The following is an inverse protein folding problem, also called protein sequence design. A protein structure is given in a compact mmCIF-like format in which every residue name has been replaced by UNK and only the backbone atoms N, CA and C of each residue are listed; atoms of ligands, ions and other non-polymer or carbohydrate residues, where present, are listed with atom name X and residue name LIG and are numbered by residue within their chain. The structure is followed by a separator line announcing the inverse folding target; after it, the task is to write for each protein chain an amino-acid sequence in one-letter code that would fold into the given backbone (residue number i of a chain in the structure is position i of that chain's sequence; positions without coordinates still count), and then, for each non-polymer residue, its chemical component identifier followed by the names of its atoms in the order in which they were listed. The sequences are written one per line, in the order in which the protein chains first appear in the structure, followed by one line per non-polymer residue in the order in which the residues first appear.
data_IF_158169820279
#
_entry.id   IF_158169820279
#
_cell.length_a   1.000
_cell.length_b   1.000
_cell.length_c   1.000
_cell.angle_alpha   90.00
_cell.angle_beta   90.00
_cell.angle_gamma   90.00
#
_symmetry.space_group_name_H-M   'P 1'
#
loop_
_entity.id
_entity.type
_entity.pdbx_description
1 polymer ?
#
# COMPACT_ATOMS: atom_id res chain seq x y z
N UNK A 1 -2.88 14.16 -49.19
CA UNK A 1 -2.11 12.87 -49.74
C UNK A 1 -2.23 12.16 -48.62
N UNK A 2 -2.05 10.92 -48.80
CA UNK A 2 -3.18 9.95 -49.40
C UNK A 2 -3.90 8.84 -48.82
N UNK A 3 -5.04 8.68 -49.40
CA UNK A 3 -6.07 7.80 -48.92
C UNK A 3 -5.52 6.22 -49.42
N UNK A 4 -4.35 5.47 -48.69
CA UNK A 4 -4.23 3.98 -48.80
C UNK A 4 -5.56 2.97 -48.75
N UNK A 5 -5.91 3.01 -50.12
CA UNK A 5 -6.92 1.72 -50.23
C UNK A 5 -5.93 0.70 -49.91
N UNK A 6 -6.07 -0.12 -48.78
CA UNK A 6 -5.60 -1.69 -48.70
C UNK A 6 -6.62 -2.32 -49.44
N UNK A 7 -5.81 -3.26 -50.31
CA UNK A 7 -6.94 -4.56 -51.21
C UNK A 7 -7.52 -5.79 -50.44
N UNK A 8 -7.97 -5.89 -50.92
CA UNK A 8 -8.85 -6.60 -50.17
C UNK A 8 -8.53 -7.80 -49.57
N UNK A 9 -8.29 -8.32 -48.33
CA UNK A 9 -7.63 -9.66 -48.51
C UNK A 9 -8.24 -10.66 -48.58
N UNK A 10 -9.08 -10.95 -49.22
CA UNK A 10 -9.97 -12.06 -49.69
C UNK A 10 -9.44 -12.54 -51.13
N UNK A 11 -9.20 -11.53 -51.60
CA UNK A 11 -8.35 -11.14 -53.11
C UNK A 11 -6.22 -12.17 -53.19
N UNK A 12 -6.18 -11.60 -52.15
CA UNK A 12 -4.62 -11.93 -51.67
C UNK A 12 -5.05 -13.15 -51.31
N UNK A 13 -6.26 -13.93 -50.74
CA UNK A 13 -6.45 -15.10 -50.23
C UNK A 13 -6.88 -16.24 -51.23
N UNK A 14 -7.52 -15.38 -52.02
CA UNK A 14 -8.32 -16.27 -53.66
C UNK A 14 -6.88 -16.59 -54.55
N UNK A 15 -5.86 -15.51 -54.82
CA UNK A 15 -4.62 -15.93 -55.74
C UNK A 15 -3.86 -16.99 -55.21
N UNK A 16 -3.56 -16.91 -53.79
CA UNK A 16 -2.50 -18.07 -52.95
C UNK A 16 -3.24 -18.79 -53.23
N UNK A 17 -4.42 -19.44 -53.45
CA UNK A 17 -5.10 -20.57 -53.35
C UNK A 17 -4.79 -21.41 -54.84
N UNK A 18 -5.08 -20.43 -55.76
CA UNK A 18 -4.94 -20.80 -56.96
C UNK A 18 -3.64 -20.95 -57.24
N UNK A 19 -2.21 -19.92 -56.85
CA UNK A 19 -0.91 -20.54 -56.99
C UNK A 19 -0.74 -21.71 -56.43
N UNK A 20 -1.26 -22.11 -55.10
CA UNK A 20 -0.58 -23.95 -54.62
C UNK A 20 -1.90 -24.57 -55.42
N UNK A 21 -2.89 -24.53 -56.18
CA UNK A 21 -3.58 -25.16 -56.79
C UNK A 21 -2.62 -25.85 -57.96
N UNK A 22 -2.29 -24.43 -58.92
CA UNK A 22 -2.15 -25.15 -60.13
C UNK A 22 -0.11 -25.54 -59.76
N UNK A 23 0.66 -25.28 -58.44
CA UNK A 23 1.85 -25.94 -58.24
C UNK A 23 1.80 -27.57 -57.91
N UNK A 24 0.27 -28.34 -57.62
CA UNK A 24 0.28 -29.42 -57.27
C UNK A 24 -0.01 -30.28 -58.62
N UNK A 25 -0.96 -29.29 -59.78
CA UNK A 25 -1.13 -30.21 -61.00
C UNK A 25 0.26 -29.95 -61.61
N UNK A 26 0.98 -29.43 -61.58
CA UNK A 26 2.00 -29.12 -62.23
C UNK A 26 3.42 -30.68 -61.59
N UNK A 27 3.18 -30.81 -60.34
CA UNK A 27 3.59 -32.18 -59.76
C UNK A 27 3.39 -33.06 -60.22
N UNK A 28 1.91 -33.36 -60.79
CA UNK A 28 1.48 -34.58 -61.17
C UNK A 28 1.86 -35.33 -62.67
N UNK A 29 2.39 -34.46 -63.18
CA UNK A 29 2.26 -34.78 -64.54
C UNK A 29 3.75 -34.81 -65.00
N UNK A 30 4.72 -35.04 -64.06
CA UNK A 30 6.27 -35.43 -64.28
C UNK A 30 6.91 -36.89 -63.84
N UNK A 31 6.12 -37.78 -63.90
CA UNK A 31 6.42 -39.26 -63.44
C UNK A 31 6.26 -40.27 -64.66
N UNK A 32 7.45 -40.02 -64.93
CA UNK A 32 7.87 -41.45 -66.57
C UNK A 32 9.21 -41.78 -66.30
N UNK A 33 10.29 -42.95 -65.78
CA UNK A 33 11.33 -43.26 -66.03
C UNK A 33 12.56 -43.41 -67.27
N UNK A 34 13.62 -43.09 -66.59
CA UNK A 34 14.69 -43.88 -67.56
C UNK A 34 16.08 -43.04 -66.98
N UNK A 35 17.21 -43.63 -67.16
CA UNK A 35 18.04 -44.19 -66.20
C UNK A 35 19.22 -43.37 -66.05
N UNK A 36 20.22 -43.80 -64.64
CA UNK A 36 21.72 -43.41 -63.62
C UNK A 36 22.40 -43.11 -64.64
N UNK A 37 22.83 -41.88 -64.02
CA UNK A 37 24.05 -41.77 -63.74
C UNK A 37 24.43 -40.62 -62.97
N UNK A 38 25.59 -41.33 -61.98
CA UNK A 38 25.62 -40.24 -60.67
C UNK A 38 26.41 -38.92 -60.81
N UNK A 39 25.69 -37.70 -59.76
CA UNK A 39 26.64 -37.02 -59.36
C UNK A 39 25.80 -36.33 -58.05
N UNK A 40 26.78 -36.79 -56.87
CA UNK A 40 26.67 -35.64 -55.75
C UNK A 40 25.00 -35.03 -55.10
N UNK A 41 25.01 -34.61 -53.37
CA UNK A 41 24.07 -35.19 -52.72
C UNK A 41 23.52 -33.77 -52.33
N UNK A 42 22.27 -33.11 -52.54
CA UNK A 42 21.67 -32.17 -52.50
C UNK A 42 20.17 -31.82 -51.86
N UNK A 43 19.92 -32.97 -50.53
CA UNK A 43 18.43 -32.96 -50.33
C UNK A 43 18.83 -32.80 -48.60
N UNK A 44 19.15 -31.65 -48.24
CA UNK A 44 19.02 -31.28 -46.16
C UNK A 44 18.46 -29.68 -45.75
N UNK A 45 17.55 -29.20 -47.04
CA UNK A 45 17.04 -27.77 -47.10
C UNK A 45 15.36 -27.83 -46.85
N UNK A 46 15.01 -28.81 -46.85
CA UNK A 46 13.22 -28.84 -46.56
C UNK A 46 12.71 -28.80 -45.42
N UNK A 47 13.32 -30.05 -44.51
CA UNK A 47 13.02 -30.00 -43.06
C UNK A 47 13.14 -29.06 -42.14
N UNK A 48 14.21 -28.43 -42.58
CA UNK A 48 14.51 -27.15 -41.46
C UNK A 48 13.90 -26.01 -41.50
N UNK A 49 13.00 -25.66 -43.05
CA UNK A 49 12.21 -24.72 -42.61
C UNK A 49 10.68 -24.91 -41.83
N UNK A 50 9.95 -26.11 -41.67
CA UNK A 50 8.91 -25.91 -41.09
C UNK A 50 8.96 -25.75 -38.95
N UNK A 51 10.22 -26.68 -39.50
CA UNK A 51 10.38 -26.29 -37.51
C UNK A 51 10.60 -25.22 -37.13
N UNK A 52 11.41 -24.24 -38.32
CA UNK A 52 11.20 -22.62 -37.70
C UNK A 52 9.92 -21.68 -37.77
N UNK A 53 9.07 -22.23 -39.34
CA UNK A 53 7.39 -22.14 -38.81
C UNK A 53 6.87 -22.34 -37.85
N UNK A 54 6.93 -23.17 -37.43
CA UNK A 54 6.35 -23.28 -36.36
C UNK A 54 6.91 -22.56 -34.78
N UNK A 55 8.45 -22.92 -34.68
CA UNK A 55 9.08 -21.99 -33.69
C UNK A 55 8.20 -20.26 -33.34
N UNK A 56 8.37 -19.86 -34.79
CA UNK A 56 8.04 -18.81 -35.41
C UNK A 56 6.72 -18.29 -34.91
N UNK A 57 5.56 -19.19 -34.64
CA UNK A 57 4.11 -19.08 -34.83
C UNK A 57 4.48 -19.49 -33.39
N UNK A 58 5.08 -20.04 -32.38
CA UNK A 58 4.39 -20.46 -30.83
C UNK A 58 5.62 -19.00 -29.93
N UNK A 59 6.53 -18.52 -30.60
CA UNK A 59 6.91 -17.40 -30.11
C UNK A 59 5.75 -15.67 -30.62
N UNK A 60 5.55 -15.90 -31.64
CA UNK A 60 4.04 -14.86 -32.13
C UNK A 60 2.72 -15.15 -31.21
N UNK A 61 2.18 -16.30 -30.50
CA UNK A 61 1.31 -17.00 -29.57
C UNK A 61 1.83 -16.56 -28.66
N UNK A 62 3.42 -16.45 -27.75
CA UNK A 62 3.50 -15.75 -26.68
C UNK A 62 3.55 -14.65 -26.65
N UNK A 63 3.99 -13.93 -27.99
CA UNK A 63 4.07 -12.54 -27.64
C UNK A 63 2.91 -12.27 -27.46
N UNK A 64 1.82 -12.56 -27.79
CA UNK A 64 0.24 -12.11 -27.84
C UNK A 64 -0.53 -12.68 -26.51
N UNK A 65 0.25 -13.68 -26.04
CA UNK A 65 0.01 -13.94 -24.73
C UNK A 65 0.69 -12.85 -23.74
N UNK A 66 1.62 -12.35 -23.92
CA UNK A 66 2.50 -11.08 -23.41
C UNK A 66 1.13 -9.67 -23.63
N UNK A 67 1.11 -9.42 -24.58
CA UNK A 67 0.63 -8.41 -25.33
C UNK A 67 -0.75 -8.45 -24.36
N UNK A 68 -1.50 -9.48 -24.60
CA UNK A 68 -3.00 -9.79 -23.51
C UNK A 68 -2.78 -9.69 -22.10
N UNK A 69 -1.50 -10.02 -21.48
CA UNK A 69 -1.33 -9.71 -19.55
C UNK A 69 -1.16 -8.93 -19.68
N UNK A 70 -0.23 -8.00 -20.73
CA UNK A 70 0.00 -6.25 -20.71
C UNK A 70 -1.41 -5.56 -20.92
N UNK A 71 -2.36 -5.83 -21.65
CA UNK A 71 -3.42 -5.12 -22.23
C UNK A 71 -4.41 -5.54 -20.60
N UNK A 72 -4.30 -6.43 -19.99
CA UNK A 72 -5.25 -7.16 -19.06
C UNK A 72 -4.69 -6.06 -17.85
N UNK A 73 -3.48 -6.21 -17.76
CA UNK A 73 -2.58 -5.35 -16.50
C UNK A 73 -3.25 -3.89 -16.47
N UNK A 74 -3.31 -3.19 -17.66
CA UNK A 74 -3.56 -1.72 -18.61
C UNK A 74 -5.09 -1.84 -17.94
N UNK A 75 -6.05 -2.71 -18.43
CA UNK A 75 -7.70 -2.66 -18.49
C UNK A 75 -7.70 -2.47 -16.68
N UNK A 76 -7.38 -3.81 -15.77
CA UNK A 76 -7.24 -3.57 -14.49
C UNK A 76 -6.70 -2.24 -13.70
N UNK A 77 -5.80 -1.47 -14.10
CA UNK A 77 -4.86 -0.44 -13.61
C UNK A 77 -6.46 0.74 -13.81
N UNK A 78 -6.81 0.61 -15.04
CA UNK A 78 -7.88 1.65 -15.65
C UNK A 78 -8.80 1.50 -14.40
N UNK A 79 -9.23 0.18 -14.34
CA UNK A 79 -10.16 0.24 -13.11
C UNK A 79 -10.15 0.37 -11.86
N UNK A 80 -8.44 0.50 -11.68
CA UNK A 80 -8.29 0.96 -10.54
C UNK A 80 -8.20 2.68 -9.95
N UNK A 81 -7.79 3.28 -11.40
CA UNK A 81 -7.83 4.47 -11.35
C UNK A 81 -9.21 5.26 -11.92
N UNK A 82 -10.28 4.91 -12.49
CA UNK A 82 -11.34 4.97 -12.15
C UNK A 82 -12.36 4.76 -10.68
N UNK A 83 -12.01 3.74 -10.28
CA UNK A 83 -12.19 3.40 -8.57
C UNK A 83 -12.06 4.31 -7.25
N UNK A 84 -11.01 5.65 -8.27
CA UNK A 84 -9.69 6.51 -6.86
C UNK A 84 -10.61 7.70 -7.47
N UNK A 85 -11.36 7.78 -8.72
CA UNK A 85 -11.55 9.29 -8.85
C UNK A 85 -10.54 10.11 -9.40
N UNK A 86 -9.19 9.80 -9.72
CA UNK A 86 -8.45 10.88 -10.48
C UNK A 86 -8.38 10.60 -11.60
N UNK A 87 -8.51 11.16 -12.71
CA UNK A 87 -8.47 11.35 -14.02
C UNK A 87 -7.11 12.39 -13.99
N UNK A 88 -6.43 11.27 -13.38
CA UNK A 88 -4.90 11.90 -13.57
C UNK A 88 -4.08 10.70 -14.25
N UNK A 89 -3.96 10.54 -15.27
CA UNK A 89 -2.92 9.50 -16.41
C UNK A 89 -2.15 9.33 -15.27
N UNK A 90 -1.30 7.68 -14.93
CA UNK A 90 -0.76 7.38 -14.37
C UNK A 90 0.74 7.91 -14.83
N UNK A 91 0.81 7.62 -16.35
CA UNK A 91 1.71 8.45 -16.65
C UNK A 91 2.22 9.88 -17.18
N UNK A 92 1.55 10.25 -16.03
CA UNK A 92 2.07 12.05 -16.33
C UNK A 92 2.35 12.10 -14.41
N UNK A 93 1.73 11.23 -13.78
CA UNK A 93 2.48 11.07 -12.47
C UNK A 93 3.75 10.56 -11.70
N UNK A 94 4.08 9.34 -12.84
CA UNK A 94 5.30 8.59 -12.91
C UNK A 94 6.53 9.98 -13.11
N UNK A 95 6.13 10.46 -14.00
CA UNK A 95 7.33 11.60 -15.10
C UNK A 95 7.31 12.58 -13.45
N UNK A 96 6.45 13.19 -13.04
CA UNK A 96 6.57 14.34 -12.28
C UNK A 96 7.10 13.77 -11.01
N UNK A 97 6.87 12.33 -10.50
CA UNK A 97 7.40 11.44 -9.44
C UNK A 97 8.64 11.79 -9.46
N UNK A 98 9.40 11.17 -10.66
CA UNK A 98 11.03 10.62 -10.90
C UNK A 98 11.37 12.06 -11.23
N UNK A 99 11.01 13.01 -11.68
CA UNK A 99 11.73 14.38 -11.87
C UNK A 99 12.05 14.58 -10.24
N UNK A 100 11.03 14.84 -9.81
CA UNK A 100 11.05 15.20 -8.20
C UNK A 100 12.15 14.41 -7.11
N UNK A 101 12.17 13.08 -7.66
CA UNK A 101 13.23 12.43 -6.98
C UNK A 101 14.44 12.35 -7.29
N UNK A 102 15.04 12.85 -8.49
CA UNK A 102 15.97 13.40 -9.38
C UNK A 102 16.27 14.63 -8.37
N UNK A 103 15.51 15.47 -8.50
CA UNK A 103 15.93 17.00 -8.16
C UNK A 103 16.42 16.80 -5.97
N UNK A 104 15.57 16.04 -5.67
CA UNK A 104 15.94 15.59 -3.93
C UNK A 104 17.15 14.84 -3.82
N UNK A 105 17.34 13.99 -4.70
CA UNK A 105 18.67 13.46 -4.94
C UNK A 105 19.74 14.46 -5.30
N UNK A 106 19.53 15.30 -6.14
CA UNK A 106 21.28 16.20 -6.73
C UNK A 106 20.96 17.46 -5.20
N UNK A 107 20.04 17.81 -4.64
CA UNK A 107 20.17 18.49 -3.28
C UNK A 107 21.12 17.62 -2.40
N UNK A 108 20.59 16.54 -1.91
CA UNK A 108 20.95 15.74 -1.17
C UNK A 108 22.79 15.33 -1.04
N UNK A 109 22.96 15.04 -2.68
CA UNK A 109 24.13 15.14 -3.36
C UNK A 109 24.89 16.24 -2.85
N UNK A 110 24.71 17.34 -3.29
CA UNK A 110 25.43 18.76 -3.57
C UNK A 110 25.58 18.86 -1.62
N UNK A 111 25.49 18.55 -1.27
CA UNK A 111 24.59 18.56 0.57
C UNK A 111 26.18 18.12 1.22
N UNK A 112 26.33 16.71 0.93
CA UNK A 112 27.00 15.69 1.03
C UNK A 112 28.63 15.95 0.74
N UNK A 113 28.88 16.28 -0.31
CA UNK A 113 29.75 17.29 -1.22
C UNK A 113 30.63 17.69 -0.56
N UNK A 114 29.40 18.70 0.45
CA UNK A 114 30.30 20.32 0.53
C UNK A 114 30.54 19.69 1.93
N UNK A 115 29.45 18.88 2.96
CA UNK A 115 30.48 18.51 3.91
C UNK A 115 31.19 17.30 4.19
N UNK A 116 31.46 16.48 3.13
CA UNK A 116 32.96 15.46 3.26
C UNK A 116 34.13 16.36 2.67
N UNK A 117 33.82 17.21 1.80
CA UNK A 117 34.69 17.99 1.16
C UNK A 117 35.37 18.64 2.75
N UNK A 118 34.85 19.49 3.76
CA UNK A 118 35.25 20.67 4.42
C UNK A 118 35.46 19.58 5.76
N UNK A 119 35.25 18.42 5.70
CA UNK A 119 35.51 17.62 7.49
C UNK A 119 37.02 16.71 7.29
N UNK A 120 37.47 15.87 5.92
CA UNK A 120 38.16 15.06 5.91
C UNK A 120 39.54 14.71 5.24
N UNK A 121 39.76 16.14 4.27
CA UNK A 121 41.27 16.20 3.94
C UNK A 121 41.42 14.77 3.18
N UNK A 122 40.75 13.56 2.36
CA UNK A 122 41.41 12.51 1.91
C UNK A 122 41.33 12.82 0.31
N UNK A 123 42.39 12.19 -0.31
CA UNK A 123 42.43 11.37 -1.87
C UNK A 123 41.61 11.68 -2.74
N UNK A 124 41.04 11.97 -3.55
CA UNK A 124 39.67 12.17 -4.69
C UNK A 124 39.07 11.03 -5.04
N UNK A 125 40.16 10.00 -4.98
CA UNK A 125 39.43 8.70 -6.01
C UNK A 125 38.77 7.58 -4.77
N UNK A 126 39.27 7.65 -3.57
CA UNK A 126 38.67 7.02 -2.73
C UNK A 126 37.38 7.66 -2.15
N UNK A 127 36.90 8.86 -2.28
CA UNK A 127 35.97 9.71 -1.92
C UNK A 127 35.01 9.21 -3.05
N UNK A 128 35.35 9.25 -4.39
CA UNK A 128 34.62 8.89 -5.17
C UNK A 128 33.54 7.72 -5.56
N UNK A 129 34.41 6.71 -5.44
CA UNK A 129 33.83 5.48 -5.21
C UNK A 129 32.80 5.30 -4.00
N UNK A 130 32.84 6.04 -2.72
CA UNK A 130 32.57 5.75 -1.57
C UNK A 130 31.18 6.63 -1.27
N UNK A 131 31.28 8.22 -2.29
CA UNK A 131 30.29 8.38 -2.29
C UNK A 131 29.62 7.48 -3.55
N UNK A 132 29.59 6.77 -5.04
CA UNK A 132 28.73 6.54 -5.81
C UNK A 132 28.14 5.27 -5.10
N UNK A 133 29.20 4.25 -4.82
CA UNK A 133 28.30 3.22 -3.88
C UNK A 133 27.26 3.77 -2.93
N UNK A 134 27.52 4.65 -2.39
CA UNK A 134 26.05 4.97 -1.23
C UNK A 134 25.13 5.64 -1.82
N UNK A 135 25.34 6.62 -2.97
CA UNK A 135 24.22 7.35 -3.92
C UNK A 135 23.45 6.19 -4.42
N UNK A 136 24.07 4.91 -4.88
CA UNK A 136 23.24 4.01 -5.64
C UNK A 136 22.38 3.27 -5.20
N UNK A 137 22.95 3.04 -3.76
CA UNK A 137 21.77 2.43 -2.36
C UNK A 137 20.66 3.40 -1.70
N UNK A 138 21.40 5.03 -1.94
CA UNK A 138 20.45 6.01 -1.43
C UNK A 138 19.18 6.15 -2.54
N UNK A 139 19.79 6.27 -3.85
CA UNK A 139 18.66 6.37 -4.92
C UNK A 139 17.80 4.48 -5.08
N UNK A 140 18.01 3.44 -4.87
CA UNK A 140 17.44 2.12 -4.61
C UNK A 140 16.59 2.13 -3.79
N UNK A 141 16.53 2.74 -2.52
CA UNK A 141 16.26 2.61 -1.13
C UNK A 141 15.17 4.21 -1.26
N UNK A 142 15.20 5.09 -2.58
CA UNK A 142 14.29 6.31 -2.34
C UNK A 142 13.50 6.08 -3.33
N UNK A 143 13.92 5.62 -4.39
CA UNK A 143 12.80 4.54 -5.54
C UNK A 143 11.78 3.60 -4.66
N UNK A 144 12.45 3.04 -4.03
CA UNK A 144 11.42 2.04 -3.46
C UNK A 144 10.60 2.57 -2.31
N UNK A 145 10.93 3.79 -1.45
CA UNK A 145 10.09 4.39 -1.05
C UNK A 145 8.82 5.17 -1.15
N UNK A 146 9.51 5.69 -2.80
CA UNK A 146 8.33 6.38 -3.05
C UNK A 146 7.17 5.78 -3.97
N UNK A 147 7.87 4.59 -4.60
CA UNK A 147 7.03 3.33 -5.49
C UNK A 147 5.95 2.59 -4.42
N UNK A 148 6.28 2.44 -2.76
CA UNK A 148 5.78 2.21 -1.80
C UNK A 148 4.61 3.63 -0.99
N UNK A 149 5.00 4.84 -1.10
CA UNK A 149 4.32 5.58 -0.76
C UNK A 149 2.98 6.24 -2.19
N UNK A 150 3.32 5.92 -3.36
CA UNK A 150 2.36 5.82 -4.11
C UNK A 150 1.25 4.94 -4.25
N UNK A 151 1.59 3.43 -3.83
CA UNK A 151 0.92 2.70 -3.85
C UNK A 151 -0.14 3.02 -2.54
N UNK A 152 0.38 3.53 -1.24
CA UNK A 152 0.17 3.67 0.21
C UNK A 152 -1.15 4.54 -0.47
N UNK A 153 -0.57 6.13 -1.23
CA UNK A 153 -1.73 7.05 -1.26
C UNK A 153 -3.44 6.55 -2.12
N UNK A 154 -2.93 5.43 -3.26
CA UNK A 154 -3.88 5.18 -3.84
C UNK A 154 -4.76 4.33 -3.06
N UNK A 155 -4.04 3.01 -2.29
CA UNK A 155 -4.84 2.73 -0.74
C UNK A 155 -5.60 3.35 -0.48
N UNK A 156 -5.40 4.49 0.21
CA UNK A 156 -5.99 5.41 1.25
C UNK A 156 -6.68 6.12 0.41
N UNK A 157 -6.95 6.52 -0.76
CA UNK A 157 -7.54 7.02 -1.17
C UNK A 157 -9.07 6.02 -1.84
N UNK A 158 -8.97 5.23 -2.36
CA UNK A 158 -9.89 3.83 -2.34
C UNK A 158 -10.66 3.55 -1.18
N UNK A 159 -10.16 3.44 0.16
CA UNK A 159 -10.14 3.09 1.17
C UNK A 159 -11.32 4.65 1.94
N UNK A 160 -10.43 5.94 1.70
CA UNK A 160 -11.77 6.52 2.19
C UNK A 160 -12.56 6.86 1.24
N UNK A 161 -13.25 6.50 -0.50
CA UNK A 161 -13.76 6.52 -1.13
C UNK A 161 -15.02 5.58 -0.20
N UNK A 162 -14.54 3.79 -0.14
CA UNK A 162 -15.33 3.27 0.58
C UNK A 162 -15.90 3.39 2.09
N UNK A 163 -15.01 3.68 2.66
CA UNK A 163 -15.66 4.06 4.19
C UNK A 163 -16.51 5.23 3.48
N UNK A 164 -16.55 6.86 2.74
CA UNK A 164 -17.27 7.81 2.78
C UNK A 164 -18.80 7.32 1.89
N UNK A 165 -18.72 5.82 1.75
CA UNK A 165 -20.05 5.34 0.95
C UNK A 165 -20.67 4.13 2.56
N UNK A 166 -19.97 3.56 2.85
CA UNK A 166 -20.53 2.74 3.85
C UNK A 166 -20.89 4.06 5.25
N UNK A 167 -20.68 4.98 5.19
CA UNK A 167 -20.89 5.85 6.20
C UNK A 167 -22.40 6.75 6.12
N UNK A 168 -22.96 6.83 4.58
CA UNK A 168 -23.87 7.66 4.06
C UNK A 168 -25.18 6.34 3.42
N UNK A 169 -24.29 5.48 3.44
CA UNK A 169 -25.60 4.23 2.88
C UNK A 169 -26.77 4.04 3.61
N UNK A 170 -26.41 3.62 5.71
CA UNK A 170 -27.87 4.03 6.03
C UNK A 170 -28.89 4.97 6.26
N UNK A 171 -28.31 6.07 5.77
CA UNK A 171 -29.41 6.80 4.88
C UNK A 171 -30.44 6.99 4.21
N UNK A 172 -29.21 6.66 2.90
CA UNK A 172 -29.63 6.07 2.26
C UNK A 172 -30.64 4.94 1.59
N UNK A 173 -30.37 4.27 2.35
CA UNK A 173 -31.57 3.05 2.29
C UNK A 173 -33.17 3.28 3.10
N UNK A 174 -32.69 4.31 4.54
CA UNK A 174 -34.11 4.42 5.15
C UNK A 174 -34.59 5.62 4.06
N UNK A 175 -34.25 6.48 3.22
CA UNK A 175 -34.81 7.55 2.43
C UNK A 175 -35.40 6.60 0.97
N UNK A 176 -34.32 5.72 0.89
CA UNK A 176 -35.16 4.98 -0.26
C UNK A 176 -36.47 4.27 0.39
N UNK A 177 -36.16 3.23 1.70
CA UNK A 177 -37.48 2.64 2.58
C UNK A 177 -38.95 3.75 2.27
N UNK A 178 -38.90 4.94 2.69
CA UNK A 178 -39.79 5.98 3.20
C UNK A 178 -40.16 6.01 1.37
N UNK A 179 -39.50 6.02 0.96
CA UNK A 179 -40.12 6.32 -1.32
C UNK A 179 -41.01 5.62 -1.54
N UNK A 180 -40.30 3.90 -0.97
CA UNK A 180 -41.35 2.52 -1.19
C UNK A 180 -42.22 2.42 -0.80
N UNK A 181 -42.31 3.08 0.37
CA UNK A 181 -43.89 3.29 1.92
C UNK A 181 -44.89 3.91 1.03
N UNK A 182 -44.10 4.95 -0.17
CA UNK A 182 -44.83 5.92 -0.37
C UNK A 182 -45.49 5.73 -1.74
N UNK A 183 -45.13 4.42 -1.97
CA UNK A 183 -45.78 3.81 -2.96
C UNK A 183 -44.62 4.22 -4.59
N UNK A 184 -44.10 4.77 -4.48
CA UNK A 184 -42.97 4.69 -5.40
C UNK A 184 -42.62 3.33 -5.95
N UNK A 185 -41.96 3.04 -7.07
CA UNK A 185 -41.44 1.57 -7.83
C UNK A 185 -39.94 1.57 -6.95
N UNK A 186 -39.36 0.54 -7.22
CA UNK A 186 -38.39 0.59 -6.23
C UNK A 186 -37.09 1.44 -7.22
N UNK A 187 -37.26 1.08 -8.54
CA UNK A 187 -35.82 2.18 -9.35
C UNK A 187 -36.22 3.43 -9.09
N UNK A 188 -37.46 3.98 -9.04
CA UNK A 188 -38.04 5.37 -8.79
C UNK A 188 -37.33 5.47 -7.29
N UNK A 189 -37.70 4.98 -6.32
CA UNK A 189 -37.33 5.51 -5.34
C UNK A 189 -35.90 5.73 -4.49
N UNK A 190 -35.04 4.68 -5.19
CA UNK A 190 -33.37 4.50 -5.26
C UNK A 190 -33.16 5.76 -6.07
N UNK A 191 -33.87 6.16 -6.88
CA UNK A 191 -33.34 7.82 -7.87
C UNK A 191 -33.71 8.92 -7.34
N UNK A 192 -35.23 8.87 -6.26
CA UNK A 192 -35.45 10.13 -5.44
C UNK A 192 -35.15 10.07 -4.20
N UNK A 193 -34.33 8.90 -3.67
CA UNK A 193 -33.43 9.03 -2.64
C UNK A 193 -32.28 10.02 -2.66
N UNK A 194 -32.04 9.76 -4.29
CA UNK A 194 -29.92 10.65 -4.40
C UNK A 194 -30.20 12.13 -3.24
N UNK A 195 -29.16 12.27 -3.00
CA UNK A 195 -28.89 13.36 -1.88
C UNK A 195 -27.71 13.88 -2.76
N UNK A 196 -27.40 15.24 -2.97
CA UNK A 196 -25.90 15.80 -2.84
C UNK A 196 -24.81 15.48 -1.89
N UNK A 197 -25.28 15.76 -0.42
CA UNK A 197 -24.90 15.15 0.71
C UNK A 197 -24.66 13.63 0.42
N UNK A 198 -24.53 13.20 0.17
CA UNK A 198 -24.43 11.61 -0.34
C UNK A 198 -23.17 11.23 -0.86
N UNK A 199 -22.73 12.51 -1.68
CA UNK A 199 -21.11 12.34 -2.04
C UNK A 199 -20.59 11.44 -3.15
N UNK A 200 -20.27 10.61 -3.40
CA UNK A 200 -19.52 9.48 -3.81
C UNK A 200 -20.76 8.46 -4.14
N UNK A 201 -21.80 8.06 -2.85
CA UNK A 201 -22.70 7.17 -3.20
C UNK A 201 -23.69 8.25 -4.44
N UNK A 202 -23.73 9.02 -3.81
CA UNK A 202 -24.97 9.64 -4.90
C UNK A 202 -24.55 9.74 -6.55
N UNK A 203 -23.19 9.85 -7.12
CA UNK A 203 -22.78 9.62 -7.93
C UNK A 203 -22.87 8.07 -8.64
N UNK A 204 -22.71 7.42 -8.27
CA UNK A 204 -22.49 5.44 -8.51
C UNK A 204 -23.70 5.74 -8.76
N UNK A 205 -24.81 5.52 -7.45
CA UNK A 205 -26.17 5.38 -7.42
C UNK A 205 -26.70 6.35 -8.95
N UNK A 206 -26.43 7.59 -9.34
CA UNK A 206 -26.78 8.01 -11.08
C UNK A 206 -26.61 7.03 -11.90
N UNK A 207 -25.18 6.77 -11.95
CA UNK A 207 -24.33 5.57 -12.86
C UNK A 207 -25.70 4.47 -13.15
N UNK A 208 -25.98 3.76 -11.71
CA UNK A 208 -27.09 2.70 -11.75
C UNK A 208 -28.37 3.09 -12.66
N UNK A 209 -28.42 4.35 -12.25
CA UNK A 209 -29.63 4.85 -13.30
C UNK A 209 -29.56 5.42 -14.31
N UNK A 210 -28.58 5.18 -14.78
CA UNK A 210 -27.97 5.65 -16.41
C UNK A 210 -28.36 4.29 -16.97
N UNK A 211 -27.74 2.92 -16.33
CA UNK A 211 -27.78 2.05 -16.80
C UNK A 211 -28.75 1.21 -16.95
N UNK A 212 -29.65 1.54 -15.76
CA UNK A 212 -31.04 1.05 -15.61
C UNK A 212 -31.68 1.25 -16.62
N UNK A 213 -31.92 3.17 -16.81
CA UNK A 213 -32.96 3.29 -18.21
C UNK A 213 -31.86 3.25 -19.10
N UNK A 214 -30.70 2.80 -19.72
CA UNK A 214 -30.13 2.30 -21.10
C UNK A 214 -30.68 0.57 -21.23
N UNK A 215 -31.47 0.48 -20.23
CA UNK A 215 -32.27 -0.96 -20.71
C UNK A 215 -31.31 -2.33 -20.03
N UNK A 216 -30.51 -2.15 -19.27
CA UNK A 216 -29.73 -2.93 -18.29
C UNK A 216 -30.35 -3.43 -17.15
N UNK A 217 -30.47 -4.83 -16.56
CA UNK A 217 -31.40 -4.81 -15.51
C UNK A 217 -30.79 -4.31 -14.24
N UNK A 218 -31.42 -3.91 -13.77
CA UNK A 218 -31.66 -3.43 -11.52
C UNK A 218 -30.49 -4.22 -11.00
N UNK A 219 -31.10 -5.08 -11.05
CA UNK A 219 -30.20 -6.19 -10.15
C UNK A 219 -28.73 -6.15 -10.55
N UNK A 220 -28.11 -6.37 -11.92
CA UNK A 220 -26.99 -6.60 -12.42
C UNK A 220 -26.44 -5.15 -12.26
N UNK A 221 -27.22 -4.00 -12.26
CA UNK A 221 -26.40 -2.96 -12.19
C UNK A 221 -25.69 -2.28 -10.74
N UNK A 222 -26.95 -3.10 -9.69
CA UNK A 222 -26.68 -2.19 -8.50
C UNK A 222 -25.75 -3.50 -7.79
N UNK A 223 -25.12 -4.81 -8.27
CA UNK A 223 -24.41 -5.54 -7.91
C UNK A 223 -23.13 -5.39 -8.76
N UNK A 224 -23.16 -4.69 -9.77
CA UNK A 224 -21.87 -4.28 -10.64
C UNK A 224 -21.09 -2.77 -9.62
N UNK A 225 -22.21 -2.11 -8.84
CA UNK A 225 -22.12 -1.00 -8.20
C UNK A 225 -21.45 -1.44 -6.71
N UNK A 226 -21.68 -2.88 -6.32
CA UNK A 226 -21.56 -3.89 -4.99
C UNK A 226 -19.86 -3.89 -5.22
N UNK A 227 -19.81 -4.76 -5.94
CA UNK A 227 -18.31 -5.07 -6.87
C UNK A 227 -17.34 -4.34 -6.71
N UNK A 228 -17.74 -2.78 -7.35
CA UNK A 228 -16.83 -1.92 -7.48
C UNK A 228 -15.84 -1.30 -6.13
N UNK A 229 -16.73 -1.51 -4.98
CA UNK A 229 -15.56 -0.63 -3.64
C UNK A 229 -14.80 -1.96 -2.68
N UNK A 230 -15.28 -3.03 -2.72
CA UNK A 230 -14.90 -4.07 -2.41
C UNK A 230 -14.91 -4.06 -1.08
N UNK A 231 -16.53 -3.73 -0.64
CA UNK A 231 -16.83 -3.30 0.66
C UNK A 231 -18.32 -4.57 0.95
N UNK A 232 -17.95 -5.40 2.15
CA UNK A 232 -18.42 -6.52 2.52
C UNK A 232 -19.77 -5.90 2.67
N UNK A 233 -19.93 -4.79 3.71
CA UNK A 233 -21.07 -4.35 4.13
C UNK A 233 -21.81 -3.97 3.07
N UNK A 234 -21.40 -2.87 1.74
CA UNK A 234 -21.89 -2.69 0.68
C UNK A 234 -22.82 -3.97 0.04
N UNK A 235 -21.78 -5.21 -0.24
CA UNK A 235 -22.02 -6.13 -0.85
C UNK A 235 -23.27 -6.88 0.04
N UNK A 236 -23.10 -7.03 0.76
CA UNK A 236 -24.20 -7.84 1.68
C UNK A 236 -25.46 -7.03 1.56
N UNK A 237 -25.59 -5.71 1.49
CA UNK A 237 -26.52 -4.58 1.67
C UNK A 237 -27.50 -4.65 0.67
N UNK A 238 -26.59 -4.43 -0.57
CA UNK A 238 -27.43 -4.55 -2.52
C UNK A 238 -27.46 -6.36 -2.64
N UNK A 239 -26.84 -7.20 -2.43
CA UNK A 239 -26.98 -8.90 -2.15
C UNK A 239 -28.76 -9.16 -1.27
N UNK A 240 -28.82 -8.63 -0.15
CA UNK A 240 -30.16 -8.86 0.71
C UNK A 240 -31.36 -7.88 -0.18
N UNK A 241 -30.64 -6.64 -0.69
CA UNK A 241 -31.91 -6.33 -1.48
C UNK A 241 -32.39 -6.66 -2.77
N UNK A 242 -31.39 -6.98 -3.47
CA UNK A 242 -32.19 -8.24 -4.84
C UNK A 242 -32.39 -9.36 -4.63
N UNK A 243 -32.16 -9.90 -3.29
CA UNK A 243 -32.85 -11.28 -2.68
C UNK A 243 -34.18 -11.07 -2.31
N UNK A 244 -34.39 -9.72 -1.94
CA UNK A 244 -35.30 -9.19 -1.56
C UNK A 244 -36.43 -8.83 -2.80
N UNK A 245 -36.02 -8.63 -3.72
CA UNK A 245 -36.76 -8.04 -5.26
C UNK A 245 -36.86 -8.93 -5.31
N UNK A 246 -36.72 -10.41 -6.10
CA UNK A 246 -36.48 -11.73 -6.28
C UNK A 246 -37.29 -12.30 -5.49
N UNK A 247 -38.02 -12.34 -3.94
CA UNK A 247 -38.73 -12.62 -3.28
C UNK A 247 -40.50 -12.17 -3.47
N UNK A 248 -40.02 -10.80 -4.09
CA UNK A 248 -41.51 -10.16 -4.21
C UNK A 248 -41.91 -9.89 -2.84
N UNK A 249 -40.69 -9.98 -1.65
CA UNK A 249 -41.64 -9.02 0.01
C UNK A 249 -41.81 -7.74 -0.01
N UNK A 250 -42.06 -7.51 1.35
CA UNK A 250 -42.14 -5.73 2.16
C UNK A 250 -40.68 -5.05 1.81
N UNK A 251 -40.25 -4.37 0.48
CA UNK A 251 -38.72 -4.16 0.37
C UNK A 251 -38.77 -2.85 1.02
N UNK A 252 -39.55 -2.08 1.44
CA UNK A 252 -39.77 -0.37 2.29
C UNK A 252 -39.04 -1.28 3.53
N UNK A 253 -39.72 -2.54 3.88
CA UNK A 253 -39.23 -2.63 5.44
C UNK A 253 -37.80 -3.67 5.65
N UNK A 254 -37.44 -4.35 4.65
CA UNK A 254 -36.09 -5.11 4.70
C UNK A 254 -34.90 -4.01 4.70
N UNK A 255 -35.08 -3.00 3.37
CA UNK A 255 -34.15 -1.98 3.58
C UNK A 255 -34.29 -0.97 4.45
N UNK A 256 -34.86 -0.42 5.64
CA UNK A 256 -35.09 -0.05 7.02
C UNK A 256 -34.35 -1.02 8.08
N UNK A 257 -34.65 -2.56 7.74
CA UNK A 257 -33.92 -3.16 9.02
C UNK A 257 -32.19 -3.58 8.56
N UNK A 258 -32.25 -3.46 6.81
CA UNK A 258 -30.90 -3.61 6.87
C UNK A 258 -30.30 -2.17 7.23
N UNK A 259 -30.64 -0.54 7.05
CA UNK A 259 -30.03 0.21 7.59
C UNK A 259 -30.14 0.53 8.84
N UNK A 260 -30.90 0.00 9.74
CA UNK A 260 -30.93 -0.26 11.23
C UNK A 260 -29.85 -0.60 11.53
N UNK A 261 -29.83 -2.16 11.13
CA UNK A 261 -28.40 -3.33 11.51
C UNK A 261 -26.93 -2.56 11.07
N UNK A 262 -27.12 -1.36 10.25
CA UNK A 262 -25.64 -0.83 9.75
C UNK A 262 -25.74 0.29 10.78
N UNK A 263 -26.61 1.24 11.05
CA UNK A 263 -26.09 1.87 12.28
C UNK A 263 -25.49 1.51 13.47
N UNK A 264 -26.87 0.60 14.21
CA UNK A 264 -26.63 -0.54 14.85
C UNK A 264 -24.91 -0.91 15.08
N UNK A 265 -24.42 -1.80 13.99
CA UNK A 265 -23.45 -2.31 13.99
C UNK A 265 -22.12 -0.79 14.07
N UNK A 266 -22.55 0.47 13.41
CA UNK A 266 -21.39 1.72 14.12
C UNK A 266 -21.79 1.82 14.89
N UNK A 267 -23.01 2.36 15.90
CA UNK A 267 -23.02 2.41 17.45
C UNK A 267 -22.19 1.41 17.87
N UNK A 268 -21.99 0.17 17.66
CA UNK A 268 -21.36 -1.23 18.96
C UNK A 268 -19.97 -0.52 18.59
N UNK A 269 -19.54 -0.63 17.34
CA UNK A 269 -18.31 -0.09 16.96
C UNK A 269 -17.77 1.19 17.64
N UNK A 270 -18.00 2.04 17.65
CA UNK A 270 -17.70 3.56 18.09
C UNK A 270 -16.99 3.17 19.60
N UNK A 271 -18.11 2.38 20.24
CA UNK A 271 -18.37 2.19 22.25
C UNK A 271 -17.44 1.45 22.54
N UNK A 272 -17.21 0.29 21.10
CA UNK A 272 -16.01 -0.65 21.16
C UNK A 272 -15.24 0.37 21.15
N UNK A 273 -14.67 1.08 20.37
CA UNK A 273 -13.68 2.02 19.85
C UNK A 273 -13.24 2.92 21.24
N UNK A 274 -14.55 3.34 21.59
CA UNK A 274 -14.16 4.32 22.99
C UNK A 274 -13.54 3.40 24.18
N UNK A 275 -14.29 2.39 24.30
CA UNK A 275 -13.91 1.62 25.39
C UNK A 275 -12.02 1.26 25.36
N UNK A 276 -12.20 0.70 24.24
CA UNK A 276 -10.49 0.51 23.73
C UNK A 276 -10.06 1.42 24.45
N UNK A 277 -10.05 2.81 23.63
CA UNK A 277 -9.15 4.14 23.68
C UNK A 277 -8.52 4.41 25.09
N UNK A 278 -9.51 4.51 25.86
CA UNK A 278 -9.10 4.50 27.48
C UNK A 278 -7.66 3.54 27.81
N UNK A 279 -7.77 2.21 27.52
CA UNK A 279 -6.56 1.56 27.71
C UNK A 279 -5.25 1.61 26.98
N UNK A 280 -5.66 2.46 25.65
CA UNK A 280 -4.88 2.72 24.74
C UNK A 280 -4.10 3.93 25.51
N UNK A 281 -4.76 4.99 25.64
CA UNK A 281 -4.44 6.27 26.58
C UNK A 281 -2.94 5.84 28.14
N UNK A 282 -3.94 5.02 29.04
CA UNK A 282 -3.07 4.49 29.73
C UNK A 282 -1.80 3.93 29.51
N UNK A 283 -1.74 3.33 28.34
CA UNK A 283 -0.73 2.22 27.71
C UNK A 283 0.80 3.06 27.68
N UNK A 284 0.40 4.22 26.40
CA UNK A 284 0.82 5.11 26.01
C UNK A 284 1.03 6.02 27.32
N UNK A 285 0.83 6.54 27.99
CA UNK A 285 1.32 6.90 29.24
C UNK A 285 2.04 6.55 29.74
N UNK A 286 1.86 5.23 29.97
CA UNK A 286 3.02 4.41 31.17
C UNK A 286 4.29 4.17 30.04
N UNK A 287 4.29 4.08 28.73
CA UNK A 287 5.26 3.63 28.31
C UNK A 287 5.97 4.97 27.71
N UNK A 288 5.42 5.84 27.28
CA UNK A 288 6.01 7.12 26.71
C UNK A 288 6.58 8.00 27.86
N UNK A 289 5.65 8.43 28.93
CA UNK A 289 5.88 9.46 29.70
C UNK A 289 6.13 8.56 30.89
N UNK A 290 5.79 7.78 31.74
CA UNK A 290 6.01 7.16 33.10
C UNK A 290 7.15 6.75 33.47
N UNK A 291 7.62 5.05 32.04
CA UNK A 291 8.47 4.50 32.43
C UNK A 291 10.40 5.82 32.30
N UNK A 292 10.38 6.34 31.29
CA UNK A 292 10.96 7.02 31.35
C UNK A 292 11.73 7.97 31.83
N UNK A 293 10.38 8.62 32.88
CA UNK A 293 11.56 9.12 33.41
C UNK A 293 11.55 9.06 34.91
N UNK A 294 10.63 7.57 35.42
CA UNK A 294 10.94 7.27 36.56
C UNK A 294 12.59 6.13 36.21
N UNK A 295 12.73 5.79 34.60
CA UNK A 295 14.25 5.33 34.93
C UNK A 295 15.38 6.62 34.86
N UNK A 296 14.95 7.72 34.67
CA UNK A 296 15.88 8.94 34.58
C UNK A 296 16.28 9.39 36.14
N UNK A 297 14.92 9.46 36.79
CA UNK A 297 15.07 9.18 38.06
C UNK A 297 16.05 8.44 38.58
N UNK A 298 15.97 7.27 38.83
CA UNK A 298 16.67 6.46 39.23
C UNK A 298 17.93 6.42 38.99
N UNK A 299 18.43 6.80 37.61
CA UNK A 299 19.65 7.10 37.09
C UNK A 299 20.30 8.39 37.52
N UNK A 300 19.33 9.32 38.16
CA UNK A 300 19.86 10.44 39.19
C UNK A 300 20.60 10.10 40.60
N UNK A 301 19.70 9.49 40.89
CA UNK A 301 19.82 9.36 42.49
C UNK A 301 21.46 8.12 42.32
N UNK A 302 21.44 7.26 41.64
CA UNK A 302 22.76 6.48 40.98
C UNK A 302 23.88 7.72 41.20
N UNK A 303 23.52 8.57 40.37
CA UNK A 303 24.76 9.98 40.58
C UNK A 303 24.96 10.42 41.58
N UNK A 304 24.18 10.84 42.18
CA UNK A 304 23.61 11.26 43.62
C UNK A 304 24.88 10.75 44.69
N UNK A 305 24.34 9.35 44.84
CA UNK A 305 25.07 8.26 46.15
C UNK A 305 26.51 8.23 44.99
N UNK A 306 26.79 7.98 44.39
CA UNK A 306 28.39 8.34 43.70
C UNK A 306 29.36 9.30 43.98
N UNK A 307 28.31 10.23 43.87
CA UNK A 307 29.13 11.81 44.45
C UNK A 307 29.49 11.87 45.93
N UNK A 308 28.53 11.27 46.85
CA UNK A 308 28.31 11.60 48.32
C UNK A 308 29.67 10.18 48.60
N UNK A 309 29.67 8.95 47.74
CA UNK A 309 31.32 8.58 47.83
C UNK A 309 32.24 9.18 47.92
N UNK A 310 32.58 9.46 46.53
CA UNK A 310 33.83 10.33 46.39
C UNK A 310 34.35 11.35 46.97
N UNK A 311 32.73 11.98 47.70
CA UNK A 311 33.57 13.03 48.68
C UNK A 311 33.74 12.57 50.39
N UNK A 312 33.57 11.35 50.30
CA UNK A 312 33.68 11.05 51.78
C UNK A 312 35.29 10.03 51.55
N UNK A 313 35.81 9.30 50.30
CA UNK A 313 37.11 8.91 50.20
C UNK A 313 37.63 10.02 50.15
N UNK A 314 37.56 11.27 49.42
CA UNK A 314 38.63 12.28 49.53
C UNK A 314 38.32 12.42 50.63
N UNK A 315 38.05 12.69 51.76
CA UNK A 315 37.73 13.40 52.95
C UNK A 315 38.11 12.79 54.30
N UNK A 316 38.61 11.28 53.79
CA UNK A 316 39.13 10.24 54.76
C UNK A 316 40.39 10.76 55.01
N UNK A 317 41.26 11.05 54.07
CA UNK A 317 42.33 11.67 54.32
C UNK A 317 43.51 12.34 55.41
N UNK A 318 42.44 12.89 56.26
CA UNK A 318 42.87 13.52 57.55
C UNK A 318 41.90 12.60 59.07
N UNK A 319 40.61 11.53 58.77
CA UNK A 319 40.69 11.38 60.04
C UNK A 319 39.84 9.92 59.88
N UNK A 320 40.88 8.80 60.00
CA UNK A 320 40.61 7.06 60.76
C UNK A 320 38.61 6.79 60.68
N UNK A 321 37.84 7.26 59.24
CA UNK A 321 36.49 6.70 59.03
C UNK A 321 36.91 5.74 58.13
N UNK A 322 37.30 4.43 58.00
CA UNK A 322 37.72 3.63 56.78
C UNK A 322 36.52 3.04 56.52
N UNK A 323 35.38 4.09 56.06
CA UNK A 323 34.41 3.02 54.82
C UNK A 323 35.04 3.12 53.66
N UNK A 324 35.89 2.07 53.19
CA UNK A 324 36.45 2.04 51.84
C UNK A 324 34.83 1.67 51.03
N UNK A 325 34.08 2.01 49.97
CA UNK A 325 33.72 1.02 49.24
C UNK A 325 34.44 0.87 47.84
N UNK A 326 34.90 -0.04 48.11
CA UNK A 326 35.44 -0.75 47.00
C UNK A 326 35.21 -2.39 46.57
N UNK A 327 33.51 -1.68 46.26
CA UNK A 327 33.28 -2.52 45.62
C UNK A 327 33.16 -1.97 43.81
N UNK A 328 32.95 -3.09 42.50
CA UNK A 328 32.62 -2.82 41.15
C UNK A 328 31.26 -2.15 41.80
N UNK A 329 30.99 -1.20 42.00
CA UNK A 329 29.49 -0.56 41.83
C UNK A 329 28.85 -0.58 40.43
N UNK A 330 27.43 -0.58 40.56
CA UNK A 330 26.85 -0.39 39.13
C UNK A 330 27.41 1.49 38.79
N UNK A 331 28.05 1.50 37.44
CA UNK A 331 28.05 2.85 37.36
C UNK A 331 27.21 3.17 36.34
N UNK A 332 26.92 4.46 36.58
CA UNK A 332 26.00 5.49 35.66
C UNK A 332 25.97 5.05 34.08
N UNK A 333 27.13 4.84 33.56
CA UNK A 333 26.87 4.37 32.31
C UNK A 333 26.44 2.79 32.01
N UNK A 334 26.74 1.80 32.54
CA UNK A 334 25.71 0.46 32.93
C UNK A 334 24.33 0.89 33.42
N UNK A 335 23.88 1.08 34.01
CA UNK A 335 22.37 1.38 34.29
C UNK A 335 21.78 2.35 33.27
N UNK A 336 22.60 3.28 32.45
CA UNK A 336 22.07 4.26 31.23
C UNK A 336 21.44 3.05 30.00
N UNK A 337 22.94 2.27 29.94
CA UNK A 337 22.66 1.01 28.78
C UNK A 337 21.56 0.31 29.32
N UNK A 338 21.39 -0.40 30.22
CA UNK A 338 19.91 -0.58 30.88
C UNK A 338 19.31 -0.35 30.83
N UNK A 339 18.90 0.97 31.55
CA UNK A 339 17.47 1.67 31.00
C UNK A 339 16.89 2.00 29.80
N UNK A 340 18.29 1.86 28.71
CA UNK A 340 17.71 2.10 27.26
C UNK A 340 17.61 1.21 26.96
N UNK A 341 17.70 -0.34 27.25
CA UNK A 341 17.47 -1.60 26.48
C UNK A 341 16.15 -2.08 27.26
N UNK A 342 15.82 -1.64 28.36
CA UNK A 342 14.49 -1.92 29.09
C UNK A 342 13.53 -1.08 28.41
N UNK A 343 14.17 0.39 27.98
CA UNK A 343 12.95 1.17 27.35
C UNK A 343 12.54 0.79 26.16
N UNK A 344 13.51 0.35 25.06
CA UNK A 344 13.30 -0.23 23.62
C UNK A 344 12.27 -1.52 24.21
N UNK A 345 12.58 -2.09 24.79
CA UNK A 345 11.72 -3.54 24.77
C UNK A 345 10.66 -3.27 25.23
N UNK A 346 10.08 -2.65 26.54
CA UNK A 346 8.77 -2.20 26.84
C UNK A 346 7.85 -1.41 25.73
N UNK A 347 8.62 -0.37 25.09
CA UNK A 347 7.76 0.44 23.90
C UNK A 347 7.55 -0.77 23.00
N UNK A 348 8.50 -1.68 22.42
CA UNK A 348 8.45 -2.45 21.37
C UNK A 348 7.11 -3.18 21.85
N UNK A 349 6.90 -4.25 23.18
CA UNK A 349 5.43 -4.32 23.57
C UNK A 349 4.40 -3.63 23.65
N UNK A 350 4.40 -2.99 24.42
CA UNK A 350 3.33 -1.66 24.23
C UNK A 350 2.66 -1.43 22.64
N UNK A 351 3.82 -1.38 21.96
CA UNK A 351 2.90 -0.71 20.57
C UNK A 351 2.32 -2.15 19.98
N UNK A 352 2.72 -3.19 20.57
CA UNK A 352 2.23 -4.20 19.43
C UNK A 352 0.79 -4.68 20.64
N UNK A 353 0.83 -4.38 21.90
CA UNK A 353 -0.42 -4.43 22.57
C UNK A 353 -1.43 -3.79 21.90
N UNK A 354 -0.88 -2.50 22.21
CA UNK A 354 -1.90 -0.79 21.38
C UNK A 354 -2.64 -1.25 20.31
N UNK A 355 -1.73 -2.12 19.34
CA UNK A 355 -2.11 -2.36 17.85
C UNK A 355 -2.88 -3.32 18.07
N UNK A 356 -2.75 -4.56 19.28
CA UNK A 356 -4.01 -5.48 18.79
C UNK A 356 -5.15 -5.21 19.77
N UNK A 357 -4.94 -4.48 20.88
CA UNK A 357 -6.53 -4.00 21.37
C UNK A 357 -6.98 -3.01 20.52
N UNK A 358 -6.76 -1.96 19.31
CA UNK A 358 -7.48 -1.35 18.51
C UNK A 358 -7.47 -1.88 16.62
N UNK A 359 -6.86 -2.88 16.90
CA UNK A 359 -7.17 -3.52 15.49
C UNK A 359 -7.41 -4.79 15.35
N UNK A 360 -7.28 -5.48 16.65
CA UNK A 360 -7.73 -7.15 16.57
C UNK A 360 -6.21 -7.82 15.83
N UNK A 361 -5.21 -6.74 15.50
CA UNK A 361 -3.93 -7.70 14.72
C UNK A 361 -2.71 -7.32 15.09
N UNK A 362 -2.13 -7.63 15.24
CA UNK A 362 -0.63 -7.35 16.03
C UNK A 362 0.72 -6.96 14.92
N UNK A 363 0.56 -7.56 13.14
CA UNK A 363 0.86 -7.01 12.14
C UNK A 363 0.68 -5.57 11.71
N UNK A 364 -0.57 -5.41 12.83
CA UNK A 364 -0.63 -3.70 12.39
C UNK A 364 0.17 -3.15 13.53
N UNK A 365 0.61 -3.04 14.40
CA UNK A 365 1.68 -3.27 15.53
C UNK A 365 2.91 -2.71 14.68
N UNK A 366 3.57 -3.14 13.71
CA UNK A 366 4.79 -2.67 13.02
C UNK A 366 5.12 -1.27 12.58
N UNK A 367 3.61 -0.79 12.50
CA UNK A 367 4.16 0.94 11.84
C UNK A 367 3.75 1.82 13.56
N UNK A 368 4.02 1.13 14.31
CA UNK A 368 3.88 2.21 15.65
C UNK A 368 5.16 1.99 16.43
N UNK A 369 5.54 0.97 16.22
CA UNK A 369 6.88 0.47 17.49
C UNK A 369 7.96 1.49 16.65
N UNK A 370 8.42 1.89 15.40
CA UNK A 370 9.64 2.85 15.20
C UNK A 370 9.10 4.35 16.51
N UNK A 371 8.62 4.70 16.29
CA UNK A 371 7.56 5.60 16.97
C UNK A 371 7.24 5.60 18.52
N UNK A 372 6.97 4.65 18.66
CA UNK A 372 6.98 4.42 20.45
C UNK A 372 9.10 4.29 20.67
N UNK A 373 9.76 3.78 20.34
CA UNK A 373 10.87 3.92 20.53
C UNK A 373 11.18 5.01 20.21
N UNK A 374 11.27 5.81 19.44
CA UNK A 374 12.45 6.75 19.24
C UNK A 374 11.65 7.84 19.94
N UNK A 375 10.31 8.10 20.23
CA UNK A 375 9.93 9.16 21.67
C UNK A 375 10.24 8.31 23.03
N UNK A 376 10.08 7.67 23.62
CA UNK A 376 10.29 7.52 24.60
C UNK A 376 12.15 7.35 25.12
N UNK A 377 12.86 6.89 24.17
CA UNK A 377 14.37 7.36 24.31
C UNK A 377 14.30 8.32 23.87
N UNK A 378 13.96 9.46 23.52
CA UNK A 378 14.05 10.90 23.43
C UNK A 378 13.53 11.45 24.74
N UNK A 379 12.63 11.23 25.55
CA UNK A 379 11.92 11.47 26.44
C UNK A 379 13.04 11.48 27.62
N UNK A 380 13.30 9.74 27.63
CA UNK A 380 14.24 9.65 28.60
C UNK A 380 15.74 10.69 28.64
N UNK A 381 15.93 10.56 27.47
CA UNK A 381 17.28 11.87 27.34
C UNK A 381 17.29 12.98 27.79
N UNK A 382 16.05 13.36 27.72
CA UNK A 382 15.50 14.90 27.90
C UNK A 382 15.13 14.48 29.17
N UNK A 383 14.75 14.11 29.62
CA UNK A 383 14.45 13.85 31.48
C UNK A 383 15.96 13.05 32.30
N UNK A 384 16.37 12.78 31.69
CA UNK A 384 17.94 12.63 32.50
C UNK A 384 18.87 13.80 32.17
N UNK A 385 18.79 14.76 31.30
CA UNK A 385 19.46 16.22 31.21
C UNK A 385 18.52 16.72 32.01
N UNK A 386 17.52 16.94 32.30
CA UNK A 386 16.76 17.85 32.93
C UNK A 386 17.09 17.97 34.71
N UNK A 387 16.95 16.43 35.13
CA UNK A 387 16.44 15.64 36.22
C UNK A 387 18.80 15.85 36.83
N UNK A 388 19.16 15.95 35.80
CA UNK A 388 20.49 15.89 36.26
C UNK A 388 20.79 17.31 36.08
N UNK A 389 20.80 18.50 35.51
CA UNK A 389 21.11 19.48 35.81
C UNK A 389 20.43 20.52 37.07
N UNK A 390 19.34 19.82 37.25
CA UNK A 390 17.99 20.14 38.24
C UNK A 390 18.90 19.67 39.91
N UNK A 391 18.79 18.63 39.47
CA UNK A 391 19.75 17.75 40.59
C UNK A 391 21.06 18.31 41.08
N UNK A 392 22.02 18.72 39.99
CA UNK A 392 23.67 18.56 40.14
C UNK A 392 23.90 20.34 40.40
N UNK A 393 22.86 20.98 40.49
CA UNK A 393 22.87 22.39 40.65
C UNK A 393 22.72 22.04 42.33
N UNK A 394 21.80 21.57 43.23
CA UNK A 394 21.64 20.53 44.52
C UNK A 394 22.75 20.20 45.25
N UNK A 395 23.81 19.98 44.73
CA UNK A 395 25.23 18.87 45.41
C UNK A 395 26.17 19.37 44.29
#
# INVERSE_FOLDING_TARGET
MPKLHMPNLKEFLKKKQEETANQEETANQADKPKPKFNIFPFFKKKHKKEGKIEHFKKEIKKQEKKRASVQKRRHNLMLYVEKAGLSIAPELVSKKLFNICVFINLIISAFLIYHFSTTFGITWPTILLSIATLWIFVFIMLLFVLWVLFYLVIDLKIFKRKIGIEDVLPDFLQLTASNIKAGMTIDRALWYAVRPRFGVLAKEIEIVAKETMGGEDLEEALQKFADKYGSALLKRSISLLIEGIEAGGEIGDLLNKIALNIQETKIMKREMAANVTTYVIFITFAAILAAPVLFALSGTLIQVIGSFGSVLDNGASGAGFGLSFSGSGIEYSDFKIFAMVSLIVTSFFSAVIIATIKKGNAKSGLKYIPIFIITSVTLFLIADVVLGKLLGNFF
#
